data_IF_116798680599
#
_entry.id   IF_116798680599
#
_cell.length_a   1.000
_cell.length_b   1.000
_cell.length_c   1.000
_cell.angle_alpha   90.00
_cell.angle_beta   90.00
_cell.angle_gamma   90.00
#
_symmetry.space_group_name_H-M   'P 1'
#
loop_
_entity.id
_entity.type
_entity.pdbx_description
1 polymer ?
#
# COMPACT_ATOMS: atom_id res chain seq x y z
N UNK A 1 -15.59 11.04 2.25
CA UNK A 1 -15.00 10.56 3.56
C UNK A 1 -14.10 9.10 3.48
N UNK A 2 -12.70 9.37 4.25
CA UNK A 2 -12.14 8.20 4.23
C UNK A 2 -12.38 7.45 5.06
N UNK A 3 -11.62 5.94 5.46
CA UNK A 3 -11.65 5.22 6.58
C UNK A 3 -11.08 5.42 7.65
N UNK A 4 -10.08 6.87 8.23
CA UNK A 4 -9.54 7.01 8.82
C UNK A 4 -10.58 7.79 10.00
N UNK A 5 -11.39 9.00 9.66
CA UNK A 5 -12.15 9.46 10.28
C UNK A 5 -13.68 8.08 10.52
N UNK A 6 -13.98 6.72 10.35
CA UNK A 6 -14.73 5.83 10.72
C UNK A 6 -14.67 5.34 12.10
N UNK A 7 -15.73 5.55 12.50
CA UNK A 7 -15.66 4.93 14.18
C UNK A 7 -15.74 3.40 14.68
N UNK A 8 -15.75 2.33 13.55
CA UNK A 8 -15.40 1.31 12.75
C UNK A 8 -13.97 1.00 13.21
N UNK A 9 -13.07 1.75 12.78
CA UNK A 9 -12.22 1.60 12.37
C UNK A 9 -10.92 1.76 13.85
N UNK A 10 -10.41 0.81 14.52
CA UNK A 10 -10.17 0.88 15.43
C UNK A 10 -8.28 1.52 15.63
N UNK A 11 -8.06 2.33 15.55
CA UNK A 11 -6.48 2.97 15.83
C UNK A 11 -5.64 2.37 16.21
N UNK A 12 -5.62 1.53 17.41
CA UNK A 12 -4.66 0.93 18.38
C UNK A 12 -4.57 -0.55 17.97
N UNK A 13 -5.40 -1.10 17.02
CA UNK A 13 -5.29 -2.37 16.33
C UNK A 13 -4.67 -2.07 14.87
N UNK A 14 -3.62 -2.05 14.48
CA UNK A 14 -2.58 -1.56 13.11
C UNK A 14 -1.70 -2.84 13.01
N UNK A 15 -2.01 -3.05 11.93
CA UNK A 15 -0.49 -3.66 11.03
C UNK A 15 0.18 -2.97 10.25
N UNK A 16 1.55 -3.37 10.77
CA UNK A 16 2.63 -2.07 9.57
C UNK A 16 2.89 -2.85 8.40
N UNK A 17 3.36 -2.51 7.43
CA UNK A 17 3.37 -3.04 6.12
C UNK A 17 5.31 -3.16 6.48
N UNK A 18 5.84 -4.21 5.20
CA UNK A 18 6.72 -4.38 5.37
C UNK A 18 7.94 -3.32 5.05
N UNK A 19 7.59 -2.57 3.75
CA UNK A 19 7.96 -1.67 3.68
C UNK A 19 7.49 -0.10 4.03
N UNK A 20 6.16 -0.10 4.64
CA UNK A 20 5.69 1.22 4.82
C UNK A 20 4.57 1.46 5.50
N UNK A 21 4.14 1.87 5.64
CA UNK A 21 2.64 2.33 6.04
C UNK A 21 2.02 1.08 7.18
N UNK A 22 0.44 1.28 7.46
CA UNK A 22 0.07 0.82 8.06
C UNK A 22 -1.32 0.28 7.55
N UNK A 23 -1.83 -1.23 8.05
CA UNK A 23 -3.44 -0.92 7.86
C UNK A 23 -4.06 -1.13 9.46
N UNK A 24 -5.37 -0.79 9.47
CA UNK A 24 -5.96 -0.64 10.60
C UNK A 24 -7.15 -1.84 10.17
N UNK A 25 -7.45 -2.50 12.14
CA UNK A 25 -8.91 -3.01 11.78
C UNK A 25 -9.92 -2.49 11.87
N UNK A 26 -10.47 -2.80 11.03
CA UNK A 26 -12.52 -2.34 10.66
C UNK A 26 -13.21 -3.35 11.20
N UNK A 27 -13.82 -3.23 12.50
CA UNK A 27 -14.68 -4.21 13.40
C UNK A 27 -16.33 -4.70 12.72
N UNK A 28 -16.28 -3.30 11.55
CA UNK A 28 -17.88 -3.72 10.72
C UNK A 28 -17.58 -4.68 9.91
N UNK A 29 -16.14 -4.63 9.14
CA UNK A 29 -16.06 -5.67 7.62
C UNK A 29 -14.84 -6.96 8.22
N UNK A 30 -14.59 -7.18 9.83
CA UNK A 30 -13.78 -7.99 10.26
C UNK A 30 -12.50 -8.67 10.10
N UNK A 31 -11.71 -7.12 9.13
CA UNK A 31 -10.46 -7.55 8.29
C UNK A 31 -10.11 -6.06 8.60
N UNK A 32 -8.43 -6.28 8.21
CA UNK A 32 -7.91 -5.21 8.40
C UNK A 32 -8.00 -4.07 6.71
N UNK A 33 -7.80 -2.80 6.61
CA UNK A 33 -7.93 -2.25 5.25
C UNK A 33 -7.16 -0.98 5.61
N UNK A 34 -7.00 -0.45 4.52
CA UNK A 34 -6.09 0.71 4.25
C UNK A 34 -6.66 2.03 4.98
N UNK A 35 -6.42 2.66 5.96
CA UNK A 35 -7.46 4.14 6.21
C UNK A 35 -7.44 5.26 5.38
N UNK A 36 -6.96 4.81 4.46
CA UNK A 36 -7.15 6.11 3.03
C UNK A 36 -8.32 5.31 2.19
N UNK A 37 -8.44 3.83 2.54
CA UNK A 37 -9.45 3.78 1.60
C UNK A 37 -10.98 4.49 1.37
N UNK A 38 -11.68 4.53 0.56
CA UNK A 38 -12.72 5.04 0.57
C UNK A 38 -14.04 3.97 0.95
N UNK A 39 -13.88 2.59 1.15
CA UNK A 39 -14.62 1.74 1.27
C UNK A 39 -15.28 1.68 2.73
N UNK A 40 -15.05 2.80 3.33
CA UNK A 40 -15.66 3.41 4.70
C UNK A 40 -16.49 4.82 4.25
N UNK A 41 -16.77 4.67 3.29
CA UNK A 41 -17.34 6.24 3.10
C UNK A 41 -19.00 6.17 3.43
N UNK A 42 -19.72 4.66 3.38
CA UNK A 42 -21.31 4.48 3.65
C UNK A 42 -21.14 3.77 5.59
N UNK A 43 -20.00 4.23 6.46
CA UNK A 43 -20.23 3.86 7.38
C UNK A 43 -19.95 4.98 8.28
N UNK A 44 -20.37 5.22 10.03
CA UNK A 44 -20.67 6.32 10.33
C UNK A 44 -18.48 6.91 11.26
N UNK A 45 -19.01 8.27 10.98
CA UNK A 45 -18.39 9.19 11.49
C UNK A 45 -17.62 9.12 12.63
N UNK A 46 -16.29 9.14 13.38
CA UNK A 46 -16.12 9.00 14.64
C UNK A 46 -15.92 10.64 15.03
N UNK A 47 -16.85 10.94 15.78
CA UNK A 47 -16.85 12.44 16.50
C UNK A 47 -15.59 12.40 17.59
N UNK A 48 -14.94 11.47 17.72
CA UNK A 48 -14.17 11.06 19.47
C UNK A 48 -12.93 11.76 18.62
N UNK A 49 -12.23 11.27 17.29
CA UNK A 49 -11.23 11.25 16.68
C UNK A 49 -10.57 12.29 16.55
N UNK A 50 -9.40 12.52 16.91
CA UNK A 50 -8.50 13.69 16.78
C UNK A 50 -8.18 14.29 15.39
N UNK A 51 -7.78 15.08 14.99
CA UNK A 51 -7.06 15.48 13.59
C UNK A 51 -6.19 14.85 13.15
N UNK A 52 -5.02 14.71 14.33
CA UNK A 52 -3.66 14.39 14.40
C UNK A 52 -3.59 12.87 14.17
N UNK A 53 -4.38 11.91 14.55
CA UNK A 53 -4.68 10.65 14.67
C UNK A 53 -5.37 10.51 12.91
N UNK A 54 -6.43 11.19 12.64
CA UNK A 54 -7.19 11.04 11.30
C UNK A 54 -5.86 11.13 9.97
N UNK A 55 -5.08 12.11 10.31
CA UNK A 55 -4.25 12.38 9.73
C UNK A 55 -3.03 11.27 9.50
N UNK A 56 -2.67 11.25 10.64
CA UNK A 56 -1.46 10.05 10.94
C UNK A 56 -2.00 8.53 10.05
N UNK A 57 -3.33 8.04 10.65
CA UNK A 57 -4.04 6.98 10.12
C UNK A 57 -4.35 6.91 8.23
N UNK A 58 -4.37 8.49 8.04
CA UNK A 58 -4.78 8.68 6.78
C UNK A 58 -3.18 8.04 5.54
N UNK A 59 -2.49 9.08 6.14
CA UNK A 59 -0.66 9.11 5.63
C UNK A 59 -0.26 7.84 5.84
N UNK A 60 -0.82 7.22 6.99
CA UNK A 60 0.28 5.44 6.74
C UNK A 60 -0.83 4.53 5.99
N UNK A 61 -2.16 4.57 5.74
CA UNK A 61 -2.73 3.68 4.94
C UNK A 61 -2.68 4.37 3.26
N UNK A 62 -2.26 5.50 3.12
CA UNK A 62 -1.40 5.78 1.87
C UNK A 62 0.26 5.50 1.25
N UNK A 63 0.34 5.27 2.48
CA UNK A 63 2.23 4.44 2.54
C UNK A 63 2.07 2.62 2.64
N UNK A 64 1.12 2.32 2.71
CA UNK A 64 0.58 0.94 2.96
C UNK A 64 1.29 0.07 1.75
N UNK A 65 2.52 -0.28 2.30
CA UNK A 65 3.01 -1.18 1.48
C UNK A 65 3.36 -2.64 1.98
N UNK A 66 3.05 -3.69 1.34
CA UNK A 66 3.31 -4.77 1.84
C UNK A 66 3.91 -6.04 1.17
N UNK A 67 4.42 -5.22 0.17
CA UNK A 67 5.04 -5.74 -1.06
C UNK A 67 6.53 -6.70 -0.03
N UNK A 68 6.97 -8.27 -0.43
CA UNK A 68 7.64 -8.98 0.12
C UNK A 68 9.04 -8.69 -0.29
N UNK A 69 9.22 -7.67 -1.27
CA UNK A 69 10.13 -7.67 -2.02
C UNK A 69 10.97 -6.04 -1.85
N UNK A 70 11.75 -5.98 -1.30
CA UNK A 70 12.16 -4.09 -1.74
C UNK A 70 12.53 -3.91 -2.69
N UNK A 71 12.73 -2.55 -2.67
CA UNK A 71 12.37 -1.96 -4.21
C UNK A 71 13.87 -1.98 -4.93
N UNK A 72 14.79 -2.48 -4.47
CA UNK A 72 16.17 -2.57 -4.82
C UNK A 72 16.11 -3.97 -5.57
N UNK A 73 15.46 -4.75 -5.19
CA UNK A 73 14.86 -6.26 -5.86
C UNK A 73 14.72 -6.05 -7.48
N UNK A 74 13.49 -5.10 -7.41
CA UNK A 74 13.09 -4.54 -8.43
C UNK A 74 14.03 -4.26 -9.57
N UNK A 75 14.92 -3.43 -9.17
CA UNK A 75 15.93 -3.03 -9.81
C UNK A 75 17.06 -3.23 -10.61
N UNK A 76 17.69 -4.19 -10.01
CA UNK A 76 18.57 -5.58 -10.28
C UNK A 76 17.80 -6.17 -11.18
N UNK A 77 16.44 -6.69 -11.08
CA UNK A 77 15.60 -7.36 -11.70
C UNK A 77 15.61 -6.68 -13.57
N UNK A 78 15.02 -5.67 -12.91
CA UNK A 78 15.09 -5.04 -14.35
C UNK A 78 16.62 -4.58 -15.35
N UNK A 79 17.85 -4.50 -14.45
CA UNK A 79 19.18 -4.19 -15.37
C UNK A 79 19.21 -5.77 -15.77
N UNK A 80 19.12 -6.88 -14.90
CA UNK A 80 19.36 -8.58 -16.05
C UNK A 80 18.24 -8.53 -17.19
N UNK A 81 17.18 -7.89 -16.78
CA UNK A 81 16.44 -7.89 -18.05
C UNK A 81 17.21 -7.01 -18.97
N UNK A 82 17.36 -6.20 -18.77
CA UNK A 82 17.63 -5.06 -19.97
C UNK A 82 19.37 -5.31 -20.47
N UNK A 83 19.94 -5.95 -19.82
CA UNK A 83 21.43 -6.69 -20.40
C UNK A 83 20.89 -8.36 -21.26
N UNK A 84 19.77 -8.85 -20.92
CA UNK A 84 19.65 -10.16 -21.82
C UNK A 84 18.96 -9.39 -23.13
N UNK A 85 18.07 -8.22 -22.66
CA UNK A 85 17.82 -7.65 -23.97
C UNK A 85 18.40 -7.02 -24.81
N UNK A 86 19.55 -6.22 -24.46
CA UNK A 86 20.71 -5.91 -25.70
C UNK A 86 21.76 -7.14 -25.71
N UNK A 87 22.05 -7.89 -25.12
CA UNK A 87 22.59 -9.53 -25.93
C UNK A 87 21.92 -10.24 -27.00
N UNK A 88 20.45 -10.30 -26.89
CA UNK A 88 19.48 -10.88 -28.12
C UNK A 88 19.29 -9.69 -29.04
N UNK A 89 19.08 -8.88 -28.77
CA UNK A 89 19.18 -7.46 -29.57
C UNK A 89 20.46 -7.97 -31.13
N UNK A 90 21.67 -7.92 -29.82
CA UNK A 90 23.20 -7.75 -30.97
C UNK A 90 23.24 -9.47 -31.43
N UNK A 91 22.74 -10.49 -30.93
CA UNK A 91 22.85 -11.62 -31.42
C UNK A 91 22.17 -12.20 -32.38
N UNK A 92 20.40 -11.90 -32.13
CA UNK A 92 19.89 -11.88 -33.03
C UNK A 92 18.59 -11.04 -33.30
N UNK A 93 18.87 -9.86 -34.62
CA UNK A 93 18.19 -8.84 -34.37
C UNK A 93 17.34 -9.47 -35.30
N UNK A 94 16.27 -10.13 -35.35
CA UNK A 94 15.93 -10.56 -36.25
C UNK A 94 14.33 -10.71 -35.17
N UNK A 95 14.61 -11.19 -34.22
CA UNK A 95 13.16 -11.41 -32.83
C UNK A 95 12.63 -10.21 -32.99
N UNK A 96 13.31 -8.84 -32.76
CA UNK A 96 12.65 -7.60 -32.28
C UNK A 96 11.91 -6.92 -33.62
N UNK A 97 11.92 -7.99 -34.98
CA UNK A 97 11.53 -6.69 -36.29
C UNK A 97 10.12 -7.02 -36.68
#
# INVERSE_FOLDING_TARGET
MVCAGCKNLDAKKKSDGKNGGSVYYCKKMKKYIRASDEICKKFDKSYTRSTDDYNKMYKEGLNYDNDGMSGSFYLIVGAILLVITLLVYLFNPSMFK
#
